data_IF_009371803791
#
_entry.id   IF_009371803791
#
_cell.length_a   1.000
_cell.length_b   1.000
_cell.length_c   1.000
_cell.angle_alpha   90.00
_cell.angle_beta   90.00
_cell.angle_gamma   90.00
#
_symmetry.space_group_name_H-M   'P 1'
#
loop_
_entity.id
_entity.type
_entity.pdbx_description
1 polymer ?
#
# COMPACT_ATOMS: atom_id res chain seq x y z
N UNK A 1 22.81 -6.60 12.64
CA UNK A 1 22.71 -5.39 12.59
C UNK A 1 21.60 -5.04 11.86
N UNK A 2 20.88 -3.89 11.61
CA UNK A 2 19.61 -3.38 10.98
C UNK A 2 17.97 -3.98 11.47
N UNK A 3 18.50 -4.25 12.70
CA UNK A 3 16.91 -4.78 13.61
C UNK A 3 15.92 -4.16 13.54
N UNK A 4 16.50 -2.82 13.77
CA UNK A 4 15.51 -1.23 14.46
C UNK A 4 15.13 -1.13 12.74
N UNK A 5 15.34 -1.22 11.88
CA UNK A 5 14.91 -0.49 10.14
C UNK A 5 13.61 -2.50 9.83
N UNK A 6 14.18 -3.18 10.20
CA UNK A 6 13.56 -4.49 9.93
C UNK A 6 11.95 -3.95 10.51
N UNK A 7 12.31 -4.09 11.49
CA UNK A 7 10.97 -3.94 12.60
C UNK A 7 10.21 -2.89 12.15
N UNK A 8 10.68 -1.75 11.76
CA UNK A 8 9.84 -0.47 10.97
C UNK A 8 9.12 -0.98 9.82
N UNK A 9 9.87 -2.19 8.82
CA UNK A 9 9.53 -2.83 7.84
C UNK A 9 8.23 -3.56 8.18
N UNK A 10 8.12 -4.25 9.55
CA UNK A 10 7.53 -5.22 9.76
C UNK A 10 6.50 -4.83 10.64
N UNK A 11 6.08 -3.37 10.90
CA UNK A 11 4.69 -2.26 11.44
C UNK A 11 4.39 -2.12 10.58
N UNK A 12 5.05 -1.70 9.38
CA UNK A 12 4.57 -1.18 8.63
C UNK A 12 3.21 -2.28 7.77
N UNK A 13 4.34 -3.31 7.57
CA UNK A 13 3.32 -4.74 6.61
C UNK A 13 2.16 -4.98 7.61
N UNK A 14 2.51 -5.09 9.24
CA UNK A 14 0.80 -4.69 9.92
C UNK A 14 0.19 -3.95 9.60
N UNK A 15 0.41 -2.53 10.08
CA UNK A 15 -0.43 -1.73 9.57
C UNK A 15 -1.22 -1.55 8.37
N UNK A 16 -0.45 -1.95 7.24
CA UNK A 16 -0.94 -2.28 6.13
C UNK A 16 -2.15 -3.28 5.95
N UNK A 17 -1.64 -4.18 6.66
CA UNK A 17 -2.65 -5.89 6.59
C UNK A 17 -4.03 -5.08 7.30
N UNK A 18 -3.90 -4.27 8.23
CA UNK A 18 -5.64 -3.75 8.85
C UNK A 18 -6.46 -3.45 7.85
N UNK A 19 -6.29 -3.39 6.43
CA UNK A 19 -6.85 -3.26 5.06
C UNK A 19 -7.68 -4.53 5.21
N UNK A 20 -7.52 -5.64 5.57
CA UNK A 20 -7.92 -7.00 5.67
C UNK A 20 -7.86 -7.73 4.45
N UNK A 21 -7.36 -7.10 3.51
CA UNK A 21 -6.42 -8.17 2.16
C UNK A 21 -4.93 -7.87 1.57
N UNK A 22 -4.63 -8.71 0.90
CA UNK A 22 -3.32 -8.54 0.09
C UNK A 22 -3.42 -7.49 -0.80
N UNK A 23 -2.30 -6.77 -0.50
CA UNK A 23 -2.24 -5.01 -0.90
C UNK A 23 -0.82 -5.74 -2.34
N UNK A 24 -1.56 -5.28 -3.16
CA UNK A 24 -0.01 -5.48 -4.22
C UNK A 24 0.31 -4.63 -5.09
N UNK A 25 1.42 -3.77 -4.58
CA UNK A 25 1.55 -2.64 -5.35
C UNK A 25 3.24 -2.15 -4.43
N UNK A 26 3.66 -0.94 -4.62
CA UNK A 26 5.09 -0.79 -4.07
C UNK A 26 4.90 0.78 -2.54
N UNK A 27 5.44 0.15 -1.21
CA UNK A 27 5.49 0.99 -0.66
C UNK A 27 6.57 1.28 -0.09
N UNK A 28 6.33 2.91 0.12
CA UNK A 28 7.69 3.78 0.05
C UNK A 28 7.35 5.01 1.15
N UNK A 29 7.83 4.75 2.72
CA UNK A 29 7.84 5.41 3.42
C UNK A 29 9.20 6.34 4.17
N UNK A 30 8.96 7.20 4.55
CA UNK A 30 10.24 7.96 4.87
C UNK A 30 9.78 8.35 6.31
N UNK A 31 10.78 8.03 7.21
CA UNK A 31 10.26 7.77 8.57
C UNK A 31 8.91 7.97 9.45
N UNK A 32 8.20 6.76 8.47
CA UNK A 32 6.90 6.91 8.86
C UNK A 32 6.96 5.69 10.00
N UNK A 33 5.89 5.98 10.48
CA UNK A 33 4.84 5.58 12.01
C UNK A 33 3.62 5.08 11.80
N UNK A 34 2.79 4.44 12.73
CA UNK A 34 1.59 3.71 12.66
C UNK A 34 1.00 4.78 12.64
N UNK A 35 0.33 5.88 13.01
CA UNK A 35 -0.16 6.79 12.53
C UNK A 35 -0.27 7.71 11.04
N UNK A 36 0.99 7.56 10.33
CA UNK A 36 1.31 8.16 9.10
C UNK A 36 0.90 6.49 8.10
N UNK A 37 0.68 5.56 8.67
CA UNK A 37 0.51 4.46 7.77
C UNK A 37 -1.57 4.20 7.76
N UNK A 38 -1.55 4.63 8.79
CA UNK A 38 -3.42 4.36 9.31
C UNK A 38 -3.82 5.84 8.47
N UNK A 39 -3.28 6.71 8.27
CA UNK A 39 -3.86 8.02 7.53
C UNK A 39 -3.78 7.72 6.32
N UNK A 40 -2.56 7.21 5.55
CA UNK A 40 -2.76 6.44 4.17
C UNK A 40 -4.18 5.39 3.94
N UNK A 41 -3.87 4.69 4.73
CA UNK A 41 -4.74 3.36 4.67
C UNK A 41 -6.18 4.19 4.45
N UNK A 42 -6.58 5.26 5.39
CA UNK A 42 -7.94 6.00 5.62
C UNK A 42 -8.13 6.66 4.22
N UNK A 43 -6.68 7.30 3.44
CA UNK A 43 -6.80 8.34 2.31
C UNK A 43 -7.39 7.00 1.05
N UNK A 44 -6.37 6.11 1.14
CA UNK A 44 -6.41 5.12 0.16
C UNK A 44 -7.65 4.26 0.00
N UNK A 45 -8.92 4.21 1.23
CA UNK A 45 -10.00 4.04 0.91
C UNK A 45 -11.08 5.17 0.50
N UNK A 46 -10.75 6.36 0.40
CA UNK A 46 -11.24 7.58 0.22
C UNK A 46 -11.07 7.56 -1.19
N UNK A 47 -10.51 7.02 -1.67
CA UNK A 47 -9.85 7.17 -3.00
C UNK A 47 -9.88 6.19 -3.94
N UNK A 48 -11.20 5.40 -4.20
CA UNK A 48 -11.52 4.47 -5.01
C UNK A 48 -11.07 4.03 -6.49
N UNK A 49 -10.66 5.51 -6.98
CA UNK A 49 -10.14 5.50 -8.38
C UNK A 49 -8.86 4.95 -7.74
N UNK A 50 -7.79 4.78 -6.68
CA UNK A 50 -6.44 4.77 -6.93
C UNK A 50 -6.68 3.11 -6.20
N UNK A 51 -7.03 2.23 -6.58
CA UNK A 51 -6.93 0.61 -6.67
C UNK A 51 -8.17 0.21 -6.77
N UNK A 52 -7.59 -1.22 -7.50
CA UNK A 52 -8.48 -1.84 -7.99
C UNK A 52 -8.01 -4.05 -7.21
N UNK A 53 -9.84 -4.36 -6.86
CA UNK A 53 -9.79 -5.78 -6.06
C UNK A 53 -9.64 -7.09 -7.59
N UNK A 54 -8.58 -7.80 -6.98
CA UNK A 54 -8.07 -8.41 -8.09
C UNK A 54 -8.41 -9.78 -7.35
N UNK A 55 -9.30 -10.64 -8.14
CA UNK A 55 -9.90 -12.25 -7.73
C UNK A 55 -9.00 -13.28 -8.35
N UNK A 56 -8.34 -14.13 -7.43
CA UNK A 56 -7.91 -15.17 -7.97
C UNK A 56 -8.08 -16.28 -9.48
N UNK A 57 -9.26 -15.78 -9.83
CA UNK A 57 -10.17 -16.23 -11.50
C UNK A 57 -9.09 -15.87 -12.31
N UNK A 58 -8.30 -14.81 -12.12
CA UNK A 58 -7.79 -14.14 -13.06
C UNK A 58 -5.94 -14.57 -12.96
N UNK A 59 -5.99 -15.80 -12.12
CA UNK A 59 -4.82 -15.98 -11.74
C UNK A 59 -3.57 -16.90 -13.22
N UNK A 60 -4.92 -17.33 -14.39
CA UNK A 60 -4.07 -17.69 -15.44
C UNK A 60 -3.17 -16.73 -16.16
N UNK A 61 -3.23 -15.67 -16.43
CA UNK A 61 -2.31 -14.66 -16.86
C UNK A 61 -1.65 -14.25 -15.90
N UNK A 62 -1.04 -15.18 -15.64
CA UNK A 62 0.65 -15.14 -14.19
C UNK A 62 1.96 -14.17 -15.21
N UNK A 63 1.28 -13.78 -16.15
CA UNK A 63 2.63 -12.92 -16.75
C UNK A 63 2.17 -11.53 -17.44
N UNK A 64 0.89 -10.98 -16.74
CA UNK A 64 0.91 -9.76 -16.84
C UNK A 64 0.54 -8.69 -15.50
N UNK A 65 1.05 -8.98 -14.04
CA UNK A 65 1.77 -8.01 -13.61
C UNK A 65 2.09 -6.80 -13.30
N UNK A 66 2.88 -6.95 -14.42
CA UNK A 66 3.59 -5.96 -15.14
C UNK A 66 3.58 -4.63 -15.75
N UNK A 67 2.31 -4.97 -16.27
CA UNK A 67 1.14 -3.78 -16.97
C UNK A 67 0.10 -3.35 -15.84
N UNK A 68 -0.48 -3.88 -14.79
CA UNK A 68 -1.18 -2.97 -13.52
C UNK A 68 -0.38 -1.32 -13.50
N UNK A 69 -1.47 -1.09 -14.34
CA UNK A 69 -1.36 0.68 -14.49
C UNK A 69 -1.43 0.75 -12.33
N UNK A 70 -0.50 0.43 -11.62
CA UNK A 70 -0.41 1.26 -9.98
C UNK A 70 -0.44 2.60 -10.11
N UNK A 71 -1.64 3.24 -9.57
CA UNK A 71 -1.58 4.15 -9.43
C UNK A 71 -0.18 4.17 -8.23
N UNK A 72 -0.08 5.77 -8.50
CA UNK A 72 1.23 6.25 -7.13
C UNK A 72 0.33 7.34 -6.49
N UNK A 73 0.23 7.29 -5.36
CA UNK A 73 -0.47 8.16 -4.74
C UNK A 73 0.82 8.72 -3.21
N UNK A 74 0.97 9.70 -2.81
CA UNK A 74 1.86 10.10 -1.65
C UNK A 74 1.23 10.88 -0.60
N UNK A 75 1.31 11.06 0.41
CA UNK A 75 0.72 12.26 1.15
C UNK A 75 0.39 13.31 1.29
N UNK A 76 1.49 13.40 0.25
CA UNK A 76 2.12 15.00 -0.62
C UNK A 76 0.81 15.22 -1.18
N UNK A 77 0.36 14.36 -1.86
CA UNK A 77 -0.66 14.26 -3.31
C UNK A 77 -2.18 14.68 -2.21
N UNK A 78 -2.26 14.16 -1.23
CA UNK A 78 -3.65 14.35 -0.62
C UNK A 78 -3.72 15.51 0.22
N UNK A 79 -2.57 16.64 0.30
CA UNK A 79 -2.64 17.57 1.30
C UNK A 79 -2.83 18.76 -0.09
N UNK A 80 -3.38 18.59 -0.61
CA UNK A 80 -4.28 19.65 -1.33
C UNK A 80 -5.14 19.94 -1.74
N UNK A 81 -5.74 20.59 -0.33
CA UNK A 81 -7.12 21.10 -0.27
C UNK A 81 -7.02 22.43 0.50
#
# INVERSE_FOLDING_TARGET
PDEFVKHKILDAIGDLFLLGMPIIGHFVAYKSGHRLNNLLLRELMVQENSWDIITSQDQRQSTRYTSCKIPSFTILDAVQI
#
